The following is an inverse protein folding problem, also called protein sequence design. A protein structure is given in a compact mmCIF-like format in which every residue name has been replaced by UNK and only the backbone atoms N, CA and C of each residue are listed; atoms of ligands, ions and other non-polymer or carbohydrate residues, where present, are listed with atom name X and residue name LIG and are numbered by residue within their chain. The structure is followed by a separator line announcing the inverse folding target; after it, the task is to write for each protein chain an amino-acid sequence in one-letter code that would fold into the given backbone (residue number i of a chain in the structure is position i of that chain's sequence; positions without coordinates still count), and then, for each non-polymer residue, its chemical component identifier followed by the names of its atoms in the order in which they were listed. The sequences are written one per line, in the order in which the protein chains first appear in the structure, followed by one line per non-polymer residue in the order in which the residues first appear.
data_IF_495475769651
#
_entry.id   IF_495475769651
#
_cell.length_a   1.000
_cell.length_b   1.000
_cell.length_c   1.000
_cell.angle_alpha   90.00
_cell.angle_beta   90.00
_cell.angle_gamma   90.00
#
_symmetry.space_group_name_H-M   'P 1'
#
loop_
_entity.id
_entity.type
_entity.pdbx_description
1 polymer ?
#
# COMPACT_ATOMS: atom_id res chain seq x y z
N UNK A 1 -32.20 8.65 -14.31
CA UNK A 1 -32.41 8.62 -12.87
C UNK A 1 -31.30 7.44 -11.92
N UNK A 2 -31.97 6.85 -11.67
CA UNK A 2 -31.19 5.62 -10.77
C UNK A 2 -29.87 4.74 -10.99
N UNK A 3 -29.87 4.63 -12.56
CA UNK A 3 -28.72 4.59 -12.90
C UNK A 3 -27.83 5.60 -12.88
N UNK A 4 -27.77 6.50 -13.52
CA UNK A 4 -26.70 7.94 -13.21
C UNK A 4 -26.35 8.28 -11.85
N UNK A 5 -27.18 8.30 -10.75
CA UNK A 5 -26.87 7.89 -9.51
C UNK A 5 -25.91 7.56 -9.04
N UNK A 6 -26.39 5.83 -9.57
CA UNK A 6 -25.27 4.72 -9.33
C UNK A 6 -23.80 5.16 -10.05
N UNK A 7 -23.82 5.50 -11.48
CA UNK A 7 -22.57 6.02 -11.89
C UNK A 7 -21.73 7.18 -11.72
N UNK A 8 -22.03 8.30 -10.77
CA UNK A 8 -22.32 9.47 -10.13
C UNK A 8 -21.14 8.72 -8.97
N UNK A 9 -21.77 8.01 -7.75
CA UNK A 9 -21.54 7.48 -6.73
C UNK A 9 -20.11 6.66 -6.92
N UNK A 10 -19.91 5.33 -7.94
CA UNK A 10 -19.62 4.83 -7.97
C UNK A 10 -18.05 5.55 -8.51
N UNK A 11 -18.45 6.57 -9.47
CA UNK A 11 -17.54 7.15 -9.61
C UNK A 11 -16.59 8.44 -8.58
N UNK A 12 -17.54 8.55 -7.90
CA UNK A 12 -16.55 9.27 -6.73
C UNK A 12 -15.91 8.46 -5.95
N UNK A 13 -17.20 7.52 -4.98
CA UNK A 13 -16.38 6.50 -4.51
C UNK A 13 -15.07 5.98 -5.10
N UNK A 14 -14.49 5.50 -6.07
CA UNK A 14 -13.44 4.92 -7.00
C UNK A 14 -12.12 6.06 -6.74
N UNK A 15 -12.55 7.23 -7.07
CA UNK A 15 -11.42 8.56 -7.23
C UNK A 15 -11.04 9.08 -5.43
N UNK A 16 -12.70 9.23 -4.68
CA UNK A 16 -12.15 9.74 -3.44
C UNK A 16 -11.71 8.72 -2.39
N UNK A 17 -12.29 7.49 -2.18
CA UNK A 17 -12.16 6.69 -0.91
C UNK A 17 -11.39 5.74 -1.34
N UNK A 18 -11.74 4.67 -2.32
CA UNK A 18 -10.96 3.76 -2.56
C UNK A 18 -9.70 3.37 -2.71
N UNK A 19 -8.81 4.37 -3.08
CA UNK A 19 -7.64 4.69 -3.09
C UNK A 19 -7.05 4.64 -1.63
N UNK A 20 -7.67 5.58 -1.01
CA UNK A 20 -7.25 5.62 0.39
C UNK A 20 -7.50 4.14 1.46
N UNK A 21 -8.76 3.50 1.02
CA UNK A 21 -9.36 2.13 1.73
C UNK A 21 -7.70 0.70 1.32
N UNK A 22 -7.45 1.21 0.43
CA UNK A 22 -6.66 -0.03 -0.82
C UNK A 22 -5.12 0.50 0.16
N UNK A 23 -4.96 1.79 0.43
CA UNK A 23 -3.54 2.23 1.14
C UNK A 23 -3.58 1.54 2.52
N UNK A 24 -4.90 1.27 3.23
CA UNK A 24 -5.19 0.89 4.70
C UNK A 24 -4.47 -0.47 4.42
N UNK A 25 -4.91 -0.87 3.72
CA UNK A 25 -4.95 -2.31 3.21
C UNK A 25 -3.59 -2.99 3.03
N UNK A 26 -2.66 -2.16 2.52
CA UNK A 26 -1.81 -2.38 1.91
C UNK A 26 -0.14 -1.71 3.13
N UNK A 27 -0.98 -1.24 4.20
CA UNK A 27 -0.29 -0.98 5.18
C UNK A 27 -0.47 -1.60 5.82
N UNK A 28 -1.25 -2.37 6.25
CA UNK A 28 -2.28 -3.47 7.34
C UNK A 28 -1.30 -4.61 6.82
N UNK A 29 -1.33 -4.89 5.43
CA UNK A 29 -0.57 -6.20 5.14
C UNK A 29 0.80 -6.38 5.52
N UNK A 30 1.81 -5.21 4.96
CA UNK A 30 2.83 -4.79 5.04
C UNK A 30 2.94 -5.45 6.84
N UNK A 31 2.65 -4.23 7.36
CA UNK A 31 3.20 -4.93 8.82
C UNK A 31 2.43 -6.07 9.96
N UNK A 32 1.46 -6.63 9.58
CA UNK A 32 1.25 -7.77 9.73
C UNK A 32 2.38 -8.76 9.01
N UNK A 33 2.66 -8.67 7.80
CA UNK A 33 4.22 -9.13 7.43
C UNK A 33 5.22 -9.38 8.26
N UNK A 34 6.01 -7.77 8.42
CA UNK A 34 6.62 -7.62 9.24
C UNK A 34 6.26 -8.50 10.73
N UNK A 35 5.43 -8.19 11.43
CA UNK A 35 5.56 -9.14 12.84
C UNK A 35 5.29 -10.57 12.60
N UNK A 36 4.56 -11.31 11.75
CA UNK A 36 4.14 -12.46 11.56
C UNK A 36 5.75 -12.94 10.73
N UNK A 37 6.79 -12.59 10.14
CA UNK A 37 7.94 -13.14 9.10
C UNK A 37 7.57 -13.36 8.04
N UNK A 38 7.09 -12.74 7.66
CA UNK A 38 5.94 -13.47 6.20
C UNK A 38 6.55 -12.44 4.51
N UNK A 39 7.74 -12.56 4.52
CA UNK A 39 8.16 -12.51 2.97
C UNK A 39 6.77 -11.92 2.06
N UNK A 40 6.27 -13.21 1.54
CA UNK A 40 5.27 -13.31 0.92
C UNK A 40 3.97 -11.91 1.29
N UNK A 41 3.59 -11.67 2.50
CA UNK A 41 2.90 -10.88 3.19
C UNK A 41 3.63 -9.48 3.34
N UNK A 42 4.72 -9.34 2.66
CA UNK A 42 5.40 -8.11 2.32
C UNK A 42 5.10 -7.51 1.19
N UNK A 43 5.51 -8.67 0.37
CA UNK A 43 5.56 -8.29 -0.98
C UNK A 43 3.76 -8.13 -1.59
N UNK A 44 2.85 -8.81 -0.77
CA UNK A 44 1.57 -7.93 -1.56
C UNK A 44 0.94 -7.26 -1.08
N UNK A 45 1.34 -6.65 0.15
CA UNK A 45 1.31 -5.04 0.87
C UNK A 45 1.81 -4.10 -0.13
N UNK A 46 3.30 -4.27 -0.74
CA UNK A 46 4.11 -3.80 -1.52
C UNK A 46 3.47 -3.51 -2.80
N UNK A 47 3.00 -4.51 -3.78
CA UNK A 47 2.67 -4.58 -4.72
C UNK A 47 0.89 -3.70 -5.28
N UNK A 48 0.37 -4.04 -3.53
CA UNK A 48 -0.85 -3.27 -3.23
C UNK A 48 -0.94 -1.70 -3.31
N UNK A 49 0.44 -1.26 -2.44
CA UNK A 49 0.71 0.58 -2.50
C UNK A 49 1.24 0.80 -3.67
N UNK A 50 1.99 0.57 -4.32
CA UNK A 50 2.71 0.91 -5.57
C UNK A 50 1.51 1.76 -6.73
N UNK A 51 0.84 1.11 -6.85
CA UNK A 51 -0.24 1.41 -8.15
C UNK A 51 -1.07 2.61 -7.51
N UNK A 52 -1.41 2.06 -6.12
CA UNK A 52 -2.46 3.20 -5.42
C UNK A 52 -1.42 4.48 -5.17
N UNK A 53 -0.33 4.61 -4.69
CA UNK A 53 0.61 5.77 -4.51
C UNK A 53 0.90 6.39 -5.97
N UNK A 54 0.94 5.89 -7.37
CA UNK A 54 1.30 6.01 -8.12
C UNK A 54 -0.44 6.56 -8.94
N UNK A 55 -1.12 5.73 -8.44
CA UNK A 55 -2.51 6.50 -9.16
C UNK A 55 -3.28 7.99 -8.31
N UNK A 56 -2.74 7.92 -7.00
CA UNK A 56 -2.83 9.21 -6.19
C UNK A 56 -1.90 10.08 -6.69
N UNK A 57 -0.55 10.03 -7.06
CA UNK A 57 0.27 10.86 -7.60
C UNK A 57 0.02 11.69 -8.79
N UNK A 58 -1.17 11.31 -9.24
CA UNK A 58 -1.99 11.97 -10.47
C UNK A 58 -2.89 12.36 -10.22
N UNK A 59 -3.67 12.55 -9.06
CA UNK A 59 -4.98 12.90 -8.78
C UNK A 59 -4.54 14.27 -8.20
N UNK A 60 -3.50 14.89 -7.95
CA UNK A 60 -3.61 16.21 -7.16
C UNK A 60 -3.70 16.17 -5.96
N UNK A 61 -3.71 15.04 -5.04
CA UNK A 61 -4.12 15.59 -3.85
C UNK A 61 -3.46 15.87 -2.72
N UNK A 62 -2.90 17.37 -2.87
CA UNK A 62 -1.57 17.87 -2.58
C UNK A 62 -0.99 18.11 -1.44
N UNK A 63 -1.52 17.77 -0.41
CA UNK A 63 -0.95 17.23 0.91
C UNK A 63 -0.53 15.85 1.77
N UNK A 64 -1.62 15.49 1.63
CA UNK A 64 -1.53 13.77 2.09
C UNK A 64 -1.03 13.08 1.29
N UNK A 65 -0.24 13.07 -0.16
CA UNK A 65 0.45 12.35 -0.77
C UNK A 65 1.86 12.33 -0.28
N UNK A 66 2.35 13.56 0.21
CA UNK A 66 4.09 13.35 0.65
C UNK A 66 4.40 12.58 1.76
N UNK A 67 3.12 12.10 2.82
CA UNK A 67 3.15 11.40 3.59
C UNK A 67 3.32 10.10 3.19
N UNK A 68 2.55 9.79 2.21
CA UNK A 68 2.36 8.39 1.80
C UNK A 68 3.96 7.84 1.47
N UNK A 69 4.21 9.01 0.52
CA UNK A 69 5.19 8.68 -0.35
C UNK A 69 6.17 8.27 0.45
N UNK A 70 6.42 8.70 1.66
CA UNK A 70 7.51 7.86 2.88
C UNK A 70 7.76 6.79 3.15
N UNK A 71 6.05 6.13 3.21
CA UNK A 71 5.55 4.53 3.40
C UNK A 71 6.20 3.64 2.62
N UNK A 72 6.72 3.64 1.26
CA UNK A 72 7.30 2.49 0.34
C UNK A 72 8.63 2.58 0.81
N UNK A 73 9.14 3.56 1.11
CA UNK A 73 10.83 3.76 1.51
C UNK A 73 10.94 2.93 2.84
N UNK A 74 10.21 3.05 3.74
CA UNK A 74 9.59 2.14 4.99
C UNK A 74 9.81 0.80 4.54
N UNK A 75 8.48 0.63 3.70
CA UNK A 75 8.01 -0.86 3.30
C UNK A 75 9.51 -1.27 3.14
N UNK A 76 10.54 -0.79 2.16
CA UNK A 76 11.97 -1.62 1.44
C UNK A 76 12.64 -1.52 2.66
N UNK A 77 13.08 -0.22 3.16
CA UNK A 77 13.84 -0.89 4.47
C UNK A 77 13.56 -2.26 5.13
N UNK A 78 12.40 -2.23 5.83
CA UNK A 78 11.95 -3.47 6.72
C UNK A 78 11.94 -4.50 5.95
N UNK A 79 11.41 -4.65 4.55
CA UNK A 79 11.92 -5.87 3.79
C UNK A 79 13.13 -6.19 3.69
N UNK A 80 14.47 -5.53 3.56
CA UNK A 80 15.96 -5.32 3.29
C UNK A 80 16.50 -5.90 4.90
N UNK A 81 16.03 -5.42 6.04
CA UNK A 81 16.27 -6.12 6.87
C UNK A 81 15.88 -7.40 7.31
N UNK A 82 14.66 -7.43 6.90
CA UNK A 82 13.89 -8.94 7.15
C UNK A 82 14.74 -9.67 6.47
N UNK A 83 14.97 -9.62 5.25
CA UNK A 83 16.05 -10.43 3.91
C UNK A 83 17.32 -10.47 4.27
N UNK A 84 17.61 -10.05 4.77
CA UNK A 84 19.18 -9.79 5.37
C UNK A 84 19.46 -11.07 6.94
N UNK A 85 17.96 -10.91 7.65
CA UNK A 85 17.94 -11.51 8.81
C UNK A 85 18.14 -13.39 8.51
N UNK A 86 16.83 -13.21 7.87
CA UNK A 86 16.52 -15.08 7.22
C UNK A 86 17.75 -15.57 6.55
N UNK A 87 18.25 -14.80 5.74
CA UNK A 87 19.20 -15.25 5.58
C UNK A 87 20.26 -16.18 6.56
N UNK A 88 20.57 -14.97 7.38
CA UNK A 88 21.77 -15.30 8.33
C UNK A 88 21.49 -16.41 9.20
N UNK A 89 19.99 -16.68 9.34
CA UNK A 89 19.63 -17.83 9.98
C UNK A 89 19.74 -19.09 9.09
N UNK A 90 19.67 -19.06 7.93
CA UNK A 90 19.56 -20.48 7.00
C UNK A 90 20.83 -20.52 6.52
N UNK A 91 22.46 -19.84 7.01
CA UNK A 91 23.66 -19.83 7.28
C UNK A 91 23.76 -21.18 8.55
N UNK A 92 23.04 -20.38 9.22
CA UNK A 92 23.74 -21.33 10.89
C UNK A 92 23.36 -22.90 11.20
#
# INVERSE_FOLDING_TARGET
MWLETMYIFLYYFSLMYLPWILLMISVYLFVVGVVFESLRRMIIGFLVFLPVVIALLFLDIEPLLYITLLVPFLQVFLAIKYYRKEKGRTRA
#
